data_IF_410941273004
#
_entry.id   IF_410941273004
#
_cell.length_a   1.000
_cell.length_b   1.000
_cell.length_c   1.000
_cell.angle_alpha   90.00
_cell.angle_beta   90.00
_cell.angle_gamma   90.00
#
_symmetry.space_group_name_H-M   'P 1'
#
loop_
_entity.id
_entity.type
_entity.pdbx_description
1 polymer ?
#
# COMPACT_ATOMS: atom_id res chain seq x y z
N UNK A 1 44.67 -8.42 17.64
CA UNK A 1 43.09 -8.61 17.06
C UNK A 1 42.10 -8.90 18.16
N UNK A 2 41.04 -8.37 17.76
CA UNK A 2 40.11 -8.60 18.83
C UNK A 2 39.06 -9.16 17.39
N UNK A 3 38.41 -9.90 17.91
CA UNK A 3 37.38 -10.78 16.62
C UNK A 3 36.05 -10.12 17.49
N UNK A 4 35.52 -9.50 16.44
CA UNK A 4 34.18 -8.94 16.86
C UNK A 4 33.44 -10.11 16.86
N UNK A 5 32.68 -10.91 17.93
CA UNK A 5 32.22 -12.06 18.02
C UNK A 5 30.30 -11.55 17.56
N UNK A 6 29.95 -11.47 16.74
CA UNK A 6 28.39 -10.99 15.98
C UNK A 6 28.03 -12.17 16.07
N UNK A 7 27.12 -11.50 17.50
CA UNK A 7 26.15 -12.38 18.40
C UNK A 7 25.09 -13.20 17.50
N UNK A 8 25.44 -14.20 17.36
CA UNK A 8 24.36 -14.96 16.00
C UNK A 8 22.94 -15.41 16.70
N UNK A 9 22.51 -15.05 17.89
CA UNK A 9 21.40 -15.06 18.75
C UNK A 9 20.64 -13.79 18.57
N UNK A 10 21.30 -12.81 18.67
CA UNK A 10 20.19 -11.91 17.61
C UNK A 10 19.99 -11.77 16.22
N UNK A 11 20.49 -12.08 15.66
CA UNK A 11 20.19 -12.72 14.14
C UNK A 11 19.07 -13.51 13.96
N UNK A 12 19.02 -14.40 14.78
CA UNK A 12 18.22 -15.69 14.44
C UNK A 12 17.00 -14.72 15.27
N UNK A 13 17.10 -14.45 16.36
CA UNK A 13 15.75 -13.40 16.77
C UNK A 13 15.28 -12.78 15.92
N UNK A 14 15.80 -11.64 15.39
CA UNK A 14 15.81 -10.76 14.67
C UNK A 14 14.82 -11.37 13.47
N UNK A 15 15.38 -12.40 13.03
CA UNK A 15 14.73 -13.16 11.33
C UNK A 15 13.34 -13.91 11.93
N UNK A 16 13.25 -14.63 13.56
CA UNK A 16 12.11 -15.19 14.06
C UNK A 16 11.27 -13.98 13.93
N UNK A 17 11.41 -12.68 14.74
CA UNK A 17 10.17 -12.02 14.97
C UNK A 17 10.32 -11.15 13.40
N UNK A 18 10.53 -11.22 12.33
CA UNK A 18 10.68 -10.38 11.03
C UNK A 18 9.26 -11.92 10.64
N UNK A 19 10.04 -13.20 10.62
CA UNK A 19 9.19 -14.13 10.14
C UNK A 19 8.09 -14.07 10.71
N UNK A 20 7.56 -13.64 12.02
CA UNK A 20 6.26 -13.73 12.93
C UNK A 20 5.54 -12.62 12.17
N UNK A 21 5.92 -11.47 12.16
CA UNK A 21 5.89 -10.00 11.60
C UNK A 21 4.55 -10.53 10.02
N UNK A 22 5.71 -10.96 8.77
CA UNK A 22 5.25 -11.36 8.04
C UNK A 22 4.08 -12.08 8.00
N UNK A 23 4.02 -13.62 8.84
CA UNK A 23 2.61 -14.34 8.99
C UNK A 23 1.86 -13.97 9.29
N UNK A 24 1.75 -12.87 10.90
CA UNK A 24 0.74 -12.03 10.85
C UNK A 24 0.06 -10.63 10.01
N UNK A 25 0.60 -10.55 8.83
CA UNK A 25 0.47 -9.45 8.08
C UNK A 25 -0.36 -10.41 6.85
N UNK A 26 0.24 -11.79 6.30
CA UNK A 26 -0.51 -12.68 5.45
C UNK A 26 -1.78 -13.14 6.04
N UNK A 27 -1.79 -13.26 7.21
CA UNK A 27 -2.99 -13.46 7.80
C UNK A 27 -4.07 -12.79 7.65
N UNK A 28 -3.84 -11.44 8.11
CA UNK A 28 -4.38 -9.97 8.29
C UNK A 28 -5.27 -9.86 7.04
N UNK A 29 -4.13 -9.67 5.75
CA UNK A 29 -4.42 -9.48 4.33
C UNK A 29 -5.77 -10.50 3.49
N UNK A 30 -5.37 -11.84 4.50
CA UNK A 30 -6.54 -12.75 4.08
C UNK A 30 -8.07 -13.01 4.94
N UNK A 31 -7.63 -12.29 5.51
CA UNK A 31 -9.19 -12.10 6.48
C UNK A 31 -9.74 -11.08 6.28
N UNK A 32 -8.91 -10.42 5.54
CA UNK A 32 -9.62 -9.12 5.21
C UNK A 32 -10.24 -9.30 3.32
N UNK A 33 -9.13 -10.24 2.95
CA UNK A 33 -9.97 -11.05 1.56
C UNK A 33 -11.42 -11.57 1.67
N UNK A 34 -11.05 -12.23 2.51
CA UNK A 34 -12.62 -12.93 3.00
C UNK A 34 -13.58 -12.27 3.25
N UNK A 35 -13.57 -11.58 4.28
CA UNK A 35 -14.40 -10.30 4.38
C UNK A 35 -14.89 -9.86 3.27
N UNK A 36 -14.39 -8.83 2.70
CA UNK A 36 -14.82 -7.87 1.70
C UNK A 36 -15.02 -8.92 0.64
N UNK A 37 -14.92 -9.82 0.42
CA UNK A 37 -15.64 -11.00 -0.81
C UNK A 37 -16.59 -11.22 -0.34
N UNK A 38 -17.18 -11.63 1.09
CA UNK A 38 -18.48 -11.61 1.92
C UNK A 38 -19.49 -10.34 1.61
N UNK A 39 -18.95 -9.34 1.75
CA UNK A 39 -19.75 -8.46 1.90
C UNK A 39 -19.79 -7.64 0.41
N UNK A 40 -19.10 -7.93 -0.42
CA UNK A 40 -18.78 -7.99 -2.14
C UNK A 40 -19.53 -8.99 -2.89
N UNK A 41 -19.89 -9.31 -2.76
CA UNK A 41 -19.99 -10.51 -3.71
C UNK A 41 -20.00 -10.96 -5.43
N UNK A 42 -18.94 -11.28 -5.90
CA UNK A 42 -18.82 -11.05 -7.05
C UNK A 42 -19.98 -10.75 -8.19
N UNK A 43 -19.58 -9.64 -8.67
CA UNK A 43 -20.50 -9.99 -10.25
C UNK A 43 -20.75 -10.73 -11.24
N UNK A 44 -22.21 -11.31 -11.65
CA UNK A 44 -21.93 -12.71 -12.18
C UNK A 44 -22.11 -11.63 -13.95
N UNK A 45 -21.63 -10.94 -14.09
CA UNK A 45 -21.41 -10.46 -15.15
C UNK A 45 -20.12 -9.25 -15.48
N UNK A 46 -19.19 -9.68 -15.47
CA UNK A 46 -18.16 -8.77 -15.22
C UNK A 46 -17.19 -8.27 -16.64
N UNK A 47 -17.92 -7.32 -17.64
CA UNK A 47 -17.20 -7.10 -19.06
C UNK A 47 -15.55 -6.66 -18.16
N UNK A 48 -14.52 -6.44 -18.76
CA UNK A 48 -13.14 -6.67 -18.30
C UNK A 48 -13.06 -5.20 -19.02
N UNK A 49 -12.47 -4.78 -17.22
CA UNK A 49 -11.72 -2.77 -17.82
C UNK A 49 -10.84 -3.52 -18.34
N UNK A 50 -9.74 -1.94 -18.87
CA UNK A 50 -8.57 -1.13 -19.57
C UNK A 50 -7.62 -2.26 -18.24
N UNK A 51 -6.79 -2.53 -18.77
CA UNK A 51 -5.32 -3.12 -17.96
C UNK A 51 -4.36 -2.39 -17.78
N UNK A 52 -4.22 -1.71 -17.23
CA UNK A 52 -3.06 -0.71 -16.60
C UNK A 52 -1.66 -1.17 -15.90
N UNK A 53 -0.53 -0.47 -16.21
CA UNK A 53 0.46 -1.13 -14.90
C UNK A 53 0.67 -0.27 -14.14
N UNK A 54 1.66 -0.41 -12.59
CA UNK A 54 1.33 0.27 -11.56
C UNK A 54 2.17 1.50 -11.70
N UNK A 55 3.13 1.29 -12.93
CA UNK A 55 4.02 2.52 -12.94
C UNK A 55 2.95 3.78 -13.65
N UNK A 56 1.92 2.46 -14.27
CA UNK A 56 1.35 3.93 -15.07
C UNK A 56 0.16 4.31 -14.15
N UNK A 57 -0.26 4.53 -12.81
CA UNK A 57 -1.12 4.50 -12.24
C UNK A 57 0.05 5.61 -10.99
N UNK A 58 0.82 5.07 -10.64
CA UNK A 58 2.00 6.33 -10.51
C UNK A 58 2.25 7.64 -11.25
N UNK A 59 2.19 7.17 -12.26
CA UNK A 59 2.54 8.39 -13.29
C UNK A 59 1.35 9.13 -13.13
N UNK A 60 0.11 8.84 -13.41
CA UNK A 60 -0.85 9.30 -13.49
C UNK A 60 -1.40 10.33 -12.19
N UNK A 61 -1.15 9.70 -10.93
CA UNK A 61 -1.51 10.13 -9.52
C UNK A 61 -0.39 11.33 -9.79
N UNK A 62 1.09 11.69 -9.75
CA UNK A 62 1.70 12.27 -9.78
C UNK A 62 1.81 13.13 -10.30
N UNK A 63 1.42 13.41 -11.44
CA UNK A 63 0.98 14.34 -12.92
C UNK A 63 -0.53 15.12 -12.31
N UNK A 64 -1.44 14.45 -11.64
CA UNK A 64 -2.76 15.13 -11.26
C UNK A 64 -2.78 15.81 -10.32
N UNK A 65 -1.43 15.76 -9.38
CA UNK A 65 -1.40 16.00 -7.80
C UNK A 65 -0.23 17.56 -7.66
N UNK A 66 -0.57 18.06 -6.68
CA UNK A 66 0.83 18.88 -6.43
C UNK A 66 2.39 18.02 -6.03
N UNK A 67 3.33 19.00 -6.66
CA UNK A 67 4.60 17.92 -7.01
C UNK A 67 5.40 17.50 -5.13
N UNK A 68 4.77 18.67 -4.02
CA UNK A 68 4.90 18.22 -2.68
C UNK A 68 4.56 16.56 -2.34
N UNK A 69 3.68 16.42 -3.08
CA UNK A 69 2.89 15.04 -2.81
C UNK A 69 3.74 14.09 -3.64
N UNK A 70 4.58 13.83 -3.98
CA UNK A 70 5.34 12.83 -4.84
C UNK A 70 5.51 12.01 -3.99
N UNK A 71 6.52 12.38 -2.94
CA UNK A 71 6.82 11.25 -2.05
C UNK A 71 6.26 10.45 -0.88
N UNK A 72 4.84 11.43 -1.30
CA UNK A 72 3.61 10.38 -0.43
C UNK A 72 2.81 9.31 -1.36
N UNK A 73 2.83 9.61 -2.50
CA UNK A 73 2.04 9.61 -3.50
C UNK A 73 2.70 7.84 -3.77
N UNK A 74 4.31 8.05 -4.51
CA UNK A 74 4.98 6.63 -4.59
C UNK A 74 4.97 5.57 -3.06
N UNK A 75 5.01 6.09 -1.82
CA UNK A 75 5.17 5.21 -0.57
C UNK A 75 3.65 4.74 -0.79
N UNK A 76 2.64 4.85 -0.77
CA UNK A 76 1.24 4.71 -1.37
C UNK A 76 0.78 3.69 -2.51
N UNK A 77 1.31 3.96 -3.21
CA UNK A 77 1.36 3.12 -4.53
C UNK A 77 2.32 1.78 -4.13
N UNK A 78 3.52 1.80 -3.45
CA UNK A 78 4.54 0.93 -3.16
C UNK A 78 3.89 0.00 -2.21
N UNK A 79 3.25 0.64 -1.21
CA UNK A 79 2.02 0.08 -0.12
C UNK A 79 1.21 -0.96 -0.46
N UNK A 80 0.34 -0.58 -1.84
CA UNK A 80 -0.79 -1.15 -2.39
C UNK A 80 -0.49 -2.45 -3.07
N UNK A 81 0.51 -1.75 -4.05
CA UNK A 81 1.22 -3.06 -5.21
C UNK A 81 1.70 -4.19 -4.08
N UNK A 82 2.90 -3.71 -2.81
CA UNK A 82 3.19 -4.95 -2.43
C UNK A 82 2.24 -6.13 -1.78
N UNK A 83 0.83 -5.46 -1.59
CA UNK A 83 -0.37 -6.13 -0.84
C UNK A 83 -1.52 -6.60 -2.00
N UNK A 84 -1.47 -6.39 -3.04
CA UNK A 84 -2.25 -6.74 -4.24
C UNK A 84 -2.57 -7.98 -4.69
N UNK A 85 -1.58 -8.39 -4.99
CA UNK A 85 -1.48 -9.58 -5.40
C UNK A 85 -2.88 -11.47 -4.69
N UNK A 86 -2.80 -11.32 -3.04
CA UNK A 86 -3.62 -11.89 -2.30
C UNK A 86 -4.72 -11.53 -2.67
N UNK A 87 -5.13 -10.17 -2.74
CA UNK A 87 -6.80 -9.31 -2.37
C UNK A 87 -7.32 -10.03 -3.69
N UNK A 88 -8.40 -9.67 -3.61
CA UNK A 88 -9.68 -9.42 -5.21
C UNK A 88 -9.16 -8.06 -6.20
N UNK A 89 -9.41 -8.47 -7.02
CA UNK A 89 -9.29 -7.32 -7.82
C UNK A 89 -9.97 -6.45 -7.51
N UNK A 90 -11.82 -6.11 -7.32
CA UNK A 90 -12.12 -5.10 -6.70
C UNK A 90 -12.04 -4.55 -5.73
N UNK A 91 -11.29 -5.28 -4.47
CA UNK A 91 -10.44 -4.86 -3.35
C UNK A 91 -9.60 -3.59 -3.62
N UNK A 92 -8.28 -4.27 -4.52
CA UNK A 92 -7.44 -3.25 -5.26
C UNK A 92 -7.85 -2.12 -5.58
N UNK A 93 -9.47 -2.38 -6.59
CA UNK A 93 -9.57 -0.96 -7.20
C UNK A 93 -10.13 0.00 -6.32
N UNK A 94 -10.71 -0.44 -4.89
CA UNK A 94 -10.94 0.21 -3.98
C UNK A 94 -10.23 0.95 -3.25
N UNK A 95 -8.94 0.44 -3.21
CA UNK A 95 -7.94 1.02 -2.37
C UNK A 95 -7.16 1.94 -3.47
N UNK A 96 -7.07 1.89 -4.68
CA UNK A 96 -6.68 2.66 -5.58
C UNK A 96 -7.62 4.04 -5.76
N UNK A 97 -8.51 4.32 -5.66
CA UNK A 97 -9.99 4.88 -5.54
C UNK A 97 -9.38 5.71 -4.70
N UNK A 98 -9.21 4.93 -2.77
CA UNK A 98 -9.23 5.96 -2.38
C UNK A 98 -7.79 6.73 -2.05
N UNK A 99 -7.28 6.00 -2.25
CA UNK A 99 -5.37 6.66 -2.65
C UNK A 99 -5.72 8.06 -3.30
N UNK A 100 -6.68 8.13 -4.52
CA UNK A 100 -6.85 9.06 -5.56
C UNK A 100 -7.85 9.63 -5.23
N UNK A 101 -8.82 9.94 -4.35
CA UNK A 101 -9.53 10.83 -3.95
C UNK A 101 -8.86 11.38 -2.62
N UNK A 102 -8.16 10.76 -1.90
CA UNK A 102 -7.02 11.81 -1.16
C UNK A 102 -6.33 12.33 -1.14
N UNK A 103 -5.16 11.96 -2.24
CA UNK A 103 -4.46 12.75 -2.65
C UNK A 103 -4.59 13.50 -4.06
N UNK A 104 -6.13 14.12 -4.49
CA UNK A 104 -6.56 14.88 -5.40
C UNK A 104 -7.42 15.66 -4.75
N UNK A 105 -7.63 15.10 -3.44
CA UNK A 105 -8.65 16.48 -2.24
C UNK A 105 -7.79 18.13 -2.18
N UNK A 106 -8.57 18.93 -2.69
CA UNK A 106 -8.04 19.93 -2.27
C UNK A 106 -7.74 19.99 -0.84
N UNK A 107 -8.95 20.47 -0.11
CA UNK A 107 -8.65 20.46 1.46
C UNK A 107 -7.47 19.26 2.38
N UNK A 108 -7.07 18.22 2.00
CA UNK A 108 -6.05 17.62 1.99
C UNK A 108 -4.70 18.42 1.82
N UNK A 109 -4.83 18.78 0.38
CA UNK A 109 -3.34 19.43 -0.20
C UNK A 109 -3.30 20.94 1.19
N UNK A 110 -4.39 21.68 1.24
CA UNK A 110 -3.78 22.70 2.09
C UNK A 110 -3.33 22.63 3.50
N UNK A 111 -4.03 21.62 4.01
CA UNK A 111 -3.78 20.55 5.64
C UNK A 111 -2.13 20.15 5.37
N UNK A 112 -1.71 19.47 4.22
CA UNK A 112 -0.77 19.41 4.21
C UNK A 112 0.68 20.37 4.00
N UNK A 113 0.17 21.48 3.18
CA UNK A 113 1.23 22.73 3.07
C UNK A 113 1.43 22.88 4.29
N UNK A 114 0.39 23.19 5.49
CA UNK A 114 0.34 24.35 6.44
C UNK A 114 1.27 23.48 7.63
N UNK A 115 0.75 22.03 7.76
CA UNK A 115 1.78 20.93 8.10
C UNK A 115 3.44 21.05 7.69
N UNK A 116 3.60 21.36 6.41
CA UNK A 116 4.61 21.28 6.29
C UNK A 116 5.99 22.79 5.87
N UNK A 117 4.72 23.58 6.34
CA UNK A 117 5.47 25.11 6.86
C UNK A 117 5.99 25.54 8.10
N UNK A 118 5.04 24.56 9.16
CA UNK A 118 5.42 24.58 10.23
C UNK A 118 6.01 23.44 11.22
N UNK A 119 6.82 22.78 9.98
CA UNK A 119 8.00 21.61 10.63
C UNK A 119 9.29 22.02 9.73
#
# INVERSE_FOLDING_TARGET
>A
MITSVTNDNEATHLTGARLGQLVRKALQIREAAEAFDSGFPPLANRPPMPVFAWTELERQLLSLSPEDLAPLIRDLVSAVRKEARPKPPEMVLREILIISATVLDEAFHEKWADGTIMS
#
